data_IF_155081436178
#
_entry.id   IF_155081436178
#
_cell.length_a   1.000
_cell.length_b   1.000
_cell.length_c   1.000
_cell.angle_alpha   90.00
_cell.angle_beta   90.00
_cell.angle_gamma   90.00
#
_symmetry.space_group_name_H-M   'P 1'
#
loop_
_entity.id
_entity.type
_entity.pdbx_description
1 polymer ?
#
# COMPACT_ATOMS: atom_id res chain seq x y z
N UNK A 1 4.08 11.92 5.34
CA UNK A 1 4.58 10.44 4.53
C UNK A 1 4.18 10.20 3.70
N UNK A 2 2.75 10.12 3.43
CA UNK A 2 1.82 9.76 2.81
C UNK A 2 2.53 9.61 1.25
N UNK A 3 2.62 11.06 0.84
CA UNK A 3 2.50 11.18 -0.54
C UNK A 3 4.41 10.96 -1.03
N UNK A 4 5.17 10.60 -0.24
CA UNK A 4 6.76 9.64 -0.87
C UNK A 4 5.75 7.99 -0.96
N UNK A 5 5.41 7.60 -0.26
CA UNK A 5 4.51 6.20 -0.20
C UNK A 5 3.69 5.84 -1.23
N UNK A 6 3.11 6.97 -1.90
CA UNK A 6 2.58 6.63 -2.94
C UNK A 6 3.27 6.76 -4.03
N UNK A 7 4.19 8.08 -4.23
CA UNK A 7 5.48 7.97 -5.39
C UNK A 7 6.60 6.80 -5.66
N UNK A 8 6.59 5.89 -4.51
CA UNK A 8 7.81 5.22 -4.30
C UNK A 8 6.48 3.75 -4.55
N UNK A 9 5.47 3.38 -4.51
CA UNK A 9 4.36 2.59 -4.80
C UNK A 9 3.98 2.55 -6.39
N UNK A 10 4.00 4.36 -6.53
CA UNK A 10 3.61 4.17 -7.97
C UNK A 10 4.76 3.37 -9.02
N UNK A 11 5.88 3.95 -8.50
CA UNK A 11 7.28 3.62 -9.15
C UNK A 11 7.61 1.73 -9.04
N UNK A 12 6.80 1.28 -8.00
CA UNK A 12 7.28 -0.19 -8.11
C UNK A 12 5.57 -1.41 -8.57
N UNK A 13 5.04 -0.14 -8.86
CA UNK A 13 3.94 -0.93 -9.23
C UNK A 13 3.73 -1.99 -10.61
N UNK A 14 4.53 -2.01 -11.26
CA UNK A 14 4.94 -3.13 -12.39
C UNK A 14 5.64 -4.18 -11.93
N UNK A 15 5.37 -3.88 -10.80
CA UNK A 15 5.86 -5.43 -9.89
C UNK A 15 5.16 -5.97 -8.85
N UNK A 16 3.71 -6.65 -8.89
CA UNK A 16 3.60 -7.46 -7.98
C UNK A 16 4.00 -7.78 -6.52
N UNK A 17 5.70 -8.14 -6.47
CA UNK A 17 6.02 -8.62 -5.29
C UNK A 17 6.52 -7.61 -4.53
N UNK A 18 7.09 -6.77 -5.19
CA UNK A 18 7.87 -5.35 -5.02
C UNK A 18 6.98 -4.20 -4.54
N UNK A 19 5.51 -4.60 -5.24
CA UNK A 19 4.31 -3.24 -4.36
C UNK A 19 3.74 -3.91 -3.40
N UNK A 20 3.86 -5.28 -3.16
CA UNK A 20 3.39 -5.86 -1.42
C UNK A 20 4.53 -5.39 -0.75
N UNK A 21 5.74 -5.54 -0.97
CA UNK A 21 6.80 -5.08 -0.11
C UNK A 21 6.83 -3.81 0.41
N UNK A 22 7.40 -3.05 -0.67
CA UNK A 22 6.96 -1.71 -0.29
C UNK A 22 5.61 -0.69 0.28
N UNK A 23 4.24 -1.73 0.20
CA UNK A 23 2.78 -1.36 0.11
C UNK A 23 3.13 -1.80 2.20
N UNK A 24 3.83 -2.63 2.48
CA UNK A 24 3.99 -3.23 4.04
C UNK A 24 4.99 -2.21 4.58
N UNK A 25 6.05 -2.41 4.04
CA UNK A 25 6.89 -0.70 4.29
C UNK A 25 6.32 0.49 4.85
N UNK A 26 5.45 0.81 3.78
CA UNK A 26 4.29 1.92 3.78
C UNK A 26 3.87 2.19 5.18
N UNK A 27 2.92 1.31 5.57
CA UNK A 27 2.39 0.74 6.39
C UNK A 27 3.66 1.23 8.25
N UNK A 28 4.46 0.63 7.91
CA UNK A 28 5.41 0.69 9.21
C UNK A 28 5.61 2.67 9.30
N UNK A 29 6.10 3.23 8.48
CA UNK A 29 6.14 4.39 8.39
C UNK A 29 4.98 5.03 8.90
N UNK A 30 3.68 5.19 8.51
CA UNK A 30 2.10 5.86 8.10
C UNK A 30 1.91 5.62 9.36
N UNK A 31 1.14 7.00 10.04
CA UNK A 31 0.30 7.09 11.02
C UNK A 31 -1.32 6.56 10.46
N UNK A 32 -2.18 6.06 11.75
CA UNK A 32 -3.41 5.28 11.50
C UNK A 32 -4.26 6.17 10.33
N UNK A 33 -4.36 7.55 10.31
CA UNK A 33 -4.93 8.39 9.63
C UNK A 33 -4.59 8.50 8.14
N UNK A 34 -3.20 8.37 8.03
CA UNK A 34 -2.26 8.23 6.61
C UNK A 34 -2.74 6.76 5.95
N UNK A 35 -2.43 5.95 6.53
CA UNK A 35 -2.78 4.72 6.50
C UNK A 35 -3.97 4.44 5.49
N UNK A 36 -5.42 4.69 6.14
CA UNK A 36 -6.43 5.06 5.55
C UNK A 36 -6.69 5.70 4.45
N UNK A 37 -5.80 7.15 4.47
CA UNK A 37 -5.89 7.29 3.16
C UNK A 37 -5.23 6.50 1.84
N UNK A 38 -4.03 6.11 2.21
CA UNK A 38 -3.28 5.04 1.27
C UNK A 38 -3.98 3.89 0.56
N UNK A 39 -4.93 2.93 1.92
CA UNK A 39 -5.59 2.33 1.01
C UNK A 39 -6.58 2.40 0.23
N UNK A 40 -7.30 3.60 0.68
CA UNK A 40 -8.08 4.27 -0.64
C UNK A 40 -7.56 4.66 -1.90
N UNK A 41 -6.25 5.40 -1.82
CA UNK A 41 -5.42 5.43 -2.59
C UNK A 41 -5.08 4.30 -3.90
N UNK A 42 -4.65 3.32 -2.78
CA UNK A 42 -4.13 2.36 -3.36
C UNK A 42 -4.96 1.51 -4.14
N UNK A 43 -6.80 1.33 -3.99
CA UNK A 43 -7.83 0.51 -3.84
C UNK A 43 -7.95 1.23 -5.58
N UNK A 44 -8.43 2.62 -5.21
CA UNK A 44 -9.02 3.12 -6.84
C UNK A 44 -7.52 3.19 -7.55
N UNK A 45 -6.17 3.00 -7.36
CA UNK A 45 -5.34 3.52 -8.48
C UNK A 45 -4.96 1.81 -8.89
N UNK A 46 -5.11 0.46 -8.56
CA UNK A 46 -4.26 -0.62 -8.33
C UNK A 46 -5.37 -1.83 -7.59
N UNK A 47 -6.94 -1.32 -7.49
CA UNK A 47 -7.85 -2.21 -6.93
C UNK A 47 -7.85 -3.34 -7.81
N UNK A 48 -8.04 -2.85 -9.41
CA UNK A 48 -8.25 -4.01 -10.09
C UNK A 48 -7.09 -4.94 -10.40
N UNK A 49 -5.53 -4.95 -10.13
CA UNK A 49 -4.86 -5.82 -10.34
C UNK A 49 -4.45 -6.09 -9.11
N UNK A 50 -4.29 -5.56 -8.15
CA UNK A 50 -3.82 -5.87 -6.88
C UNK A 50 -4.74 -5.87 -5.56
N UNK A 51 -5.76 -5.80 -5.69
CA UNK A 51 -7.05 -5.53 -4.43
C UNK A 51 -7.24 -6.19 -3.25
N UNK A 52 -6.56 -7.78 -3.49
CA UNK A 52 -6.62 -8.86 -2.78
C UNK A 52 -5.13 -8.48 -1.86
N UNK A 53 -3.89 -7.75 -2.38
CA UNK A 53 -2.69 -7.61 -1.53
C UNK A 53 -3.15 -6.64 -0.84
N UNK A 54 -3.63 -5.36 -1.50
CA UNK A 54 -3.88 -4.25 -0.58
C UNK A 54 -5.57 -4.46 0.47
N UNK A 55 -5.97 -5.32 0.52
CA UNK A 55 -7.40 -5.95 1.70
C UNK A 55 -6.26 -6.45 2.54
N UNK A 56 -5.82 -7.45 2.22
CA UNK A 56 -4.64 -8.42 3.44
C UNK A 56 -3.70 -7.39 3.42
N UNK A 57 -3.37 -6.86 3.29
CA UNK A 57 -2.03 -5.58 3.87
C UNK A 57 -2.74 -5.14 4.92
N UNK A 58 -3.62 -4.39 4.50
CA UNK A 58 -4.54 -3.55 5.54
C UNK A 58 -5.38 -3.98 6.87
N UNK A 59 -5.80 -5.59 6.49
CA UNK A 59 -6.94 -6.05 6.99
C UNK A 59 -5.54 -7.07 8.29
N UNK A 60 -4.44 -7.18 7.76
CA UNK A 60 -3.30 -8.50 8.81
C UNK A 60 -2.42 -7.46 9.36
N UNK A 61 -1.93 -6.26 10.03
CA UNK A 61 -1.07 -5.43 10.38
C UNK A 61 0.27 -6.39 11.17
N UNK A 62 -0.18 -7.46 11.56
CA UNK A 62 0.75 -8.90 12.09
C UNK A 62 1.96 -9.47 11.19
N UNK A 63 1.52 -9.04 10.04
CA UNK A 63 2.59 -9.47 8.88
C UNK A 63 3.89 -8.56 8.56
N UNK A 64 4.56 -7.73 9.71
CA UNK A 64 5.13 -6.63 9.24
C UNK A 64 6.12 -7.36 11.02
#
# INVERSE_FOLDING_TARGET
MLEFCKKVLAKVSFDRALFAKELKKSLSWLKNEERESLKQWCLKKYGDLYGEIIITTFSNPALV
#
